data_IF_199959400062
#
_entry.id   IF_199959400062
#
_cell.length_a   1.000
_cell.length_b   1.000
_cell.length_c   1.000
_cell.angle_alpha   90.00
_cell.angle_beta   90.00
_cell.angle_gamma   90.00
#
_symmetry.space_group_name_H-M   'P 1'
#
loop_
_entity.id
_entity.type
_entity.pdbx_description
1 polymer ?
#
# COMPACT_ATOMS: atom_id res chain seq x y z
N UNK A 1 -1.46 9.59 11.23
CA UNK A 1 -2.43 8.25 10.45
C UNK A 1 -2.23 8.81 9.27
N UNK A 2 -2.55 7.75 8.47
CA UNK A 2 -3.40 7.71 7.02
C UNK A 2 -4.72 7.56 7.42
N UNK A 3 -5.73 8.30 6.17
CA UNK A 3 -6.85 7.53 6.38
C UNK A 3 -7.88 8.12 5.00
N UNK A 4 -8.82 7.82 4.74
CA UNK A 4 -9.38 8.13 3.65
C UNK A 4 -9.57 7.61 2.16
N UNK A 5 -9.87 7.80 1.19
CA UNK A 5 -9.87 7.72 -0.19
C UNK A 5 -9.83 8.61 -0.80
N UNK A 6 -9.01 8.67 -2.01
CA UNK A 6 -8.99 9.80 -3.15
C UNK A 6 -7.97 8.76 -4.46
N UNK A 7 -9.15 9.47 -5.45
CA UNK A 7 -9.08 9.01 -6.46
C UNK A 7 -7.54 9.74 -7.21
N UNK A 8 -6.71 9.01 -8.25
CA UNK A 8 -5.26 9.54 -8.26
C UNK A 8 -5.09 9.08 -10.02
N UNK A 9 -4.54 9.85 -10.64
CA UNK A 9 -3.63 9.73 -11.86
C UNK A 9 -2.43 9.83 -11.80
N UNK A 10 -2.09 8.48 -12.51
CA UNK A 10 -0.82 8.18 -12.64
C UNK A 10 0.24 8.90 -14.10
N UNK A 11 0.97 9.82 -14.29
CA UNK A 11 1.55 10.83 -15.07
C UNK A 11 2.06 9.41 -16.21
N UNK A 12 2.14 10.42 -17.54
CA UNK A 12 3.24 9.46 -18.53
C UNK A 12 4.59 9.23 -17.89
N UNK A 13 5.01 8.97 -16.81
CA UNK A 13 6.40 9.20 -16.17
C UNK A 13 5.78 8.39 -15.56
N UNK A 14 4.98 7.55 -14.84
CA UNK A 14 5.18 6.57 -13.89
C UNK A 14 4.56 7.44 -12.24
N UNK A 15 4.72 8.35 -12.57
CA UNK A 15 4.65 9.70 -10.79
C UNK A 15 3.37 9.47 -10.79
N UNK A 16 2.83 9.38 -9.17
CA UNK A 16 1.34 10.04 -8.36
C UNK A 16 1.97 11.44 -7.75
N UNK A 17 0.74 12.18 -7.57
CA UNK A 17 0.63 13.28 -6.28
C UNK A 17 0.33 12.81 -5.57
N UNK A 18 0.78 12.70 -4.55
CA UNK A 18 0.88 12.78 -3.41
C UNK A 18 -0.49 13.66 -2.57
N UNK A 19 -1.40 13.08 -2.04
CA UNK A 19 -2.61 14.29 -1.82
C UNK A 19 -1.92 15.04 -0.83
N UNK A 20 -2.67 16.96 -1.03
CA UNK A 20 -1.85 17.71 0.05
C UNK A 20 -1.95 17.77 0.85
N UNK A 21 -3.31 17.08 1.72
CA UNK A 21 -3.59 16.46 3.02
C UNK A 21 -2.43 15.69 3.80
N UNK A 22 -1.81 14.91 3.13
CA UNK A 22 -0.24 14.34 3.34
C UNK A 22 0.93 14.51 2.86
N UNK A 23 1.03 15.87 2.06
CA UNK A 23 2.46 15.79 1.93
C UNK A 23 3.24 16.32 2.94
N UNK A 24 2.72 17.24 4.20
CA UNK A 24 3.26 17.77 5.20
C UNK A 24 3.72 16.75 6.27
N UNK A 25 3.08 15.58 6.43
CA UNK A 25 3.08 14.77 7.11
C UNK A 25 4.15 13.78 6.82
N UNK A 26 4.32 13.38 5.58
CA UNK A 26 5.30 12.35 4.45
C UNK A 26 6.60 13.51 4.48
N UNK A 27 6.93 14.70 4.41
CA UNK A 27 7.67 15.49 4.95
C UNK A 27 8.56 15.58 6.07
N UNK A 28 7.75 15.72 6.98
CA UNK A 28 7.98 15.79 8.47
C UNK A 28 8.41 14.40 9.12
N UNK A 29 7.62 13.56 8.96
CA UNK A 29 7.52 12.60 9.44
C UNK A 29 8.29 11.08 9.08
N UNK A 30 8.40 11.28 7.98
CA UNK A 30 8.75 10.51 6.88
C UNK A 30 9.87 10.41 6.29
N UNK A 31 10.51 11.82 6.28
CA UNK A 31 11.66 12.54 5.63
C UNK A 31 11.84 12.52 4.15
N UNK A 32 10.39 12.84 3.58
CA UNK A 32 10.12 12.94 2.25
C UNK A 32 10.12 11.15 1.72
N UNK A 33 10.78 10.21 2.34
CA UNK A 33 10.39 8.89 1.78
C UNK A 33 9.55 7.44 2.44
N UNK A 34 9.30 7.36 1.39
CA UNK A 34 8.43 6.00 1.77
C UNK A 34 8.65 4.89 0.83
N UNK A 35 8.18 3.74 1.18
CA UNK A 35 8.75 2.37 1.01
C UNK A 35 7.80 1.33 0.37
N UNK A 36 8.10 1.52 -0.98
CA UNK A 36 6.70 0.85 -1.89
C UNK A 36 7.03 -1.18 -2.18
N UNK A 37 5.98 -1.38 -1.93
CA UNK A 37 6.13 -3.53 -2.08
C UNK A 37 4.40 -3.56 -2.31
N UNK A 38 4.65 -4.82 -3.03
CA UNK A 38 3.41 -5.64 -3.13
C UNK A 38 2.67 -6.09 -2.19
N UNK A 39 0.78 -5.98 -2.23
CA UNK A 39 0.21 -6.39 -1.25
C UNK A 39 0.25 -8.10 -1.28
N UNK A 40 0.38 -8.81 -0.20
CA UNK A 40 0.25 -10.31 -0.48
C UNK A 40 -1.06 -10.71 -0.52
N UNK A 41 -2.11 -9.93 -0.07
CA UNK A 41 -3.69 -10.36 0.17
C UNK A 41 -4.19 -10.00 -1.07
N UNK A 42 -3.99 -9.13 -1.78
CA UNK A 42 -4.12 -8.56 -3.02
C UNK A 42 -3.41 -8.07 -4.21
N UNK A 43 -3.75 -8.27 -4.98
CA UNK A 43 -3.35 -8.73 -6.35
C UNK A 43 -3.23 -7.27 -7.33
N UNK A 44 -4.77 -6.60 -6.97
CA UNK A 44 -4.52 -5.42 -7.80
C UNK A 44 -4.46 -4.04 -6.84
N UNK A 45 -3.24 -4.84 -5.58
CA UNK A 45 -2.94 -2.92 -4.91
C UNK A 45 -1.29 -3.58 -4.26
N UNK A 46 -0.79 -2.08 -4.26
CA UNK A 46 0.18 -2.36 -3.34
C UNK A 46 0.39 -1.17 -2.23
N UNK A 47 1.64 -1.21 -1.47
CA UNK A 47 1.43 -1.14 0.43
C UNK A 47 2.87 -0.21 -0.12
N UNK A 48 2.54 1.03 0.63
CA UNK A 48 3.10 1.83 0.73
C UNK A 48 3.72 2.30 2.24
N UNK A 49 4.82 1.76 2.96
CA UNK A 49 5.11 2.72 4.13
C UNK A 49 5.92 3.60 4.30
N UNK A 50 5.79 4.31 5.29
CA UNK A 50 6.57 5.14 6.19
C UNK A 50 7.87 4.46 6.37
N UNK A 51 8.90 4.82 6.23
CA UNK A 51 10.23 3.89 6.73
C UNK A 51 10.14 3.28 7.66
N UNK A 52 9.97 4.04 9.28
CA UNK A 52 9.72 3.54 10.75
C UNK A 52 8.87 2.54 10.82
N UNK A 53 7.87 2.26 9.37
CA UNK A 53 6.94 1.47 10.06
C UNK A 53 7.61 -0.11 9.14
N UNK A 54 8.24 0.37 7.82
CA UNK A 54 8.68 -0.68 6.79
C UNK A 54 10.17 -1.38 7.89
N UNK A 55 10.35 -0.77 8.71
CA UNK A 55 11.60 -1.43 9.23
C UNK A 55 10.84 -2.49 10.17
N UNK A 56 9.97 -2.62 10.81
CA UNK A 56 9.08 -3.23 11.64
C UNK A 56 8.91 -4.30 11.41
N UNK A 57 7.59 -4.34 9.93
CA UNK A 57 7.48 -4.79 9.05
C UNK A 57 8.00 -5.86 8.06
N UNK A 58 9.59 -5.30 7.81
CA UNK A 58 10.66 -6.32 7.72
C UNK A 58 11.26 -7.16 8.15
N UNK A 59 11.53 -6.58 9.69
CA UNK A 59 12.18 -7.39 11.00
C UNK A 59 10.96 -8.94 10.64
N UNK A 60 9.76 -8.25 10.85
CA UNK A 60 8.99 -9.71 11.51
C UNK A 60 8.80 -10.58 10.26
N UNK A 61 8.46 -9.86 9.16
CA UNK A 61 8.78 -11.03 8.23
C UNK A 61 10.48 -11.97 7.77
N UNK A 62 11.30 -11.48 8.28
CA UNK A 62 12.41 -11.80 8.13
C UNK A 62 12.63 -12.93 9.19
N UNK A 63 12.04 -12.54 10.41
CA UNK A 63 11.70 -14.04 11.63
C UNK A 63 10.86 -15.32 10.94
N UNK A 64 10.37 -15.07 10.02
CA UNK A 64 9.46 -15.85 9.82
C UNK A 64 10.41 -17.17 9.82
N UNK A 65 9.50 -18.38 9.85
CA UNK A 65 10.33 -19.75 9.66
C UNK A 65 10.17 -19.89 8.15
N UNK A 66 11.11 -19.77 6.83
CA UNK A 66 11.87 -20.17 5.78
C UNK A 66 11.55 -21.83 4.96
N UNK A 67 10.66 -22.38 6.20
CA UNK A 67 10.76 -23.55 5.35
C UNK A 67 8.93 -23.76 4.81
N UNK A 68 8.42 -22.95 5.43
CA UNK A 68 7.03 -22.70 4.93
C UNK A 68 6.54 -21.95 3.52
N UNK A 69 6.50 -22.55 2.47
CA UNK A 69 5.71 -21.67 1.03
C UNK A 69 5.94 -20.66 1.12
N UNK A 70 4.80 -20.61 2.16
CA UNK A 70 3.76 -19.16 2.21
C UNK A 70 5.20 -18.42 3.18
N UNK A 71 5.56 -18.09 3.92
CA UNK A 71 6.51 -17.78 4.41
C UNK A 71 7.56 -17.03 3.63
N UNK A 72 8.02 -17.85 2.65
CA UNK A 72 8.82 -17.48 1.63
C UNK A 72 8.22 -16.50 0.34
N UNK A 73 6.95 -16.93 0.49
CA UNK A 73 5.87 -15.89 -0.48
C UNK A 73 6.11 -14.51 0.05
N UNK A 74 5.50 -14.35 1.21
CA UNK A 74 5.76 -13.10 2.25
C UNK A 74 6.99 -12.28 1.92
N UNK A 75 7.86 -13.18 2.08
CA UNK A 75 9.31 -12.50 2.11
C UNK A 75 9.38 -12.30 0.58
N UNK A 76 9.22 -12.57 -0.87
CA UNK A 76 9.22 -12.38 -1.79
C UNK A 76 8.63 -11.29 -2.35
N UNK A 77 7.35 -11.25 -1.65
CA UNK A 77 6.26 -10.45 -2.10
C UNK A 77 6.46 -9.01 -1.21
N UNK A 78 6.83 -8.93 0.11
CA UNK A 78 7.23 -7.46 0.76
C UNK A 78 8.89 -7.09 0.77
N UNK A 79 9.85 -7.95 1.49
CA UNK A 79 11.12 -7.90 1.30
C UNK A 79 12.00 -7.60 0.09
N UNK A 80 11.88 -8.87 -0.65
CA UNK A 80 12.10 -8.62 -2.26
C UNK A 80 11.65 -7.70 -2.98
N UNK A 81 10.49 -6.79 -2.62
CA UNK A 81 10.05 -6.09 -3.87
C UNK A 81 9.74 -4.60 -3.19
N UNK A 82 10.49 -4.26 -2.17
CA UNK A 82 10.68 -3.16 -0.72
C UNK A 82 11.18 -2.37 -2.43
N UNK A 83 10.89 -1.19 -2.39
CA UNK A 83 11.75 -0.24 -3.38
C UNK A 83 11.30 1.30 -2.21
N UNK A 84 13.03 1.98 -2.51
CA UNK A 84 12.62 3.48 -1.68
C UNK A 84 12.40 4.30 -2.64
N UNK A 85 11.28 4.77 -2.16
CA UNK A 85 10.89 6.40 -3.09
C UNK A 85 10.86 7.55 -2.19
N UNK A 86 10.76 8.65 -3.12
CA UNK A 86 11.09 9.85 -2.63
C UNK A 86 10.28 10.75 -2.84
N UNK A 87 9.47 12.11 -2.54
CA UNK A 87 8.34 13.05 -2.68
C UNK A 87 9.61 13.95 -3.67
N UNK A 88 8.88 14.18 -4.96
CA UNK A 88 9.85 15.01 -5.37
C UNK A 88 9.44 16.92 -4.68
N UNK A 89 9.96 17.74 -5.47
CA UNK A 89 9.57 19.30 -5.54
C UNK A 89 8.40 19.39 -5.38
N UNK A 90 7.79 18.97 -6.34
CA UNK A 90 6.06 18.69 -6.18
C UNK A 90 5.14 17.66 -5.59
N UNK A 91 5.99 17.59 -4.97
CA UNK A 91 5.15 16.34 -4.00
C UNK A 91 4.44 14.99 -4.83
N UNK A 92 5.49 14.85 -5.65
CA UNK A 92 4.75 13.26 -6.30
C UNK A 92 6.05 12.60 -5.85
N UNK A 93 5.76 10.79 -6.41
CA UNK A 93 6.93 10.13 -6.00
C UNK A 93 6.25 9.02 -7.54
N UNK A 94 7.83 8.46 -7.79
CA UNK A 94 7.44 7.47 -8.75
C UNK A 94 7.36 6.46 -8.30
N UNK A 95 6.12 5.49 -9.29
CA UNK A 95 6.04 4.29 -8.83
C UNK A 95 6.62 3.21 -9.64
N UNK A 96 7.98 2.29 -8.99
CA UNK A 96 8.35 1.46 -10.35
C UNK A 96 7.34 0.89 -11.03
N UNK A 97 7.64 0.49 -12.28
CA UNK A 97 7.17 -0.07 -13.28
C UNK A 97 6.64 -1.62 -13.04
N UNK A 98 7.91 -2.33 -12.38
CA UNK A 98 7.85 -3.39 -12.31
C UNK A 98 6.11 -3.58 -11.44
N UNK A 99 6.33 -2.32 -10.37
CA UNK A 99 5.25 -2.57 -9.04
C UNK A 99 3.38 -2.30 -9.84
N UNK A 100 3.55 -1.39 -10.95
CA UNK A 100 2.64 -1.28 -11.75
C UNK A 100 2.05 -1.60 -12.51
N UNK A 101 3.31 -3.12 -13.24
CA UNK A 101 2.82 -3.81 -13.71
C UNK A 101 1.85 -4.82 -13.94
N UNK A 102 2.31 -5.32 -11.96
CA UNK A 102 1.84 -5.99 -11.32
C UNK A 102 0.55 -6.53 -10.74
N UNK A 103 0.07 -4.75 -10.49
CA UNK A 103 -0.95 -4.47 -9.95
C UNK A 103 -2.17 -4.15 -11.40
N UNK A 104 -1.66 -4.04 -12.48
CA UNK A 104 -2.64 -3.66 -13.46
C UNK A 104 -2.88 -1.82 -12.99
N UNK A 105 -2.42 -1.16 -12.69
CA UNK A 105 -1.85 0.29 -12.60
C UNK A 105 -1.14 0.89 -13.92
N UNK A 106 -1.79 1.28 -14.98
CA UNK A 106 -2.18 2.32 -16.11
C UNK A 106 -1.82 3.62 -15.95
N UNK A 107 -3.24 4.29 -15.47
CA UNK A 107 -3.51 5.62 -15.30
C UNK A 107 -4.22 6.20 -14.11
N UNK A 108 -5.52 5.18 -14.08
CA UNK A 108 -6.28 5.27 -12.86
C UNK A 108 -6.14 4.41 -11.68
N UNK A 109 -5.90 5.07 -10.37
CA UNK A 109 -5.61 4.49 -9.35
C UNK A 109 -6.50 5.17 -8.08
N UNK A 110 -6.35 4.35 -7.29
CA UNK A 110 -7.25 4.86 -5.88
C UNK A 110 -6.04 4.97 -4.57
N UNK A 111 -5.88 5.52 -4.06
CA UNK A 111 -4.79 6.08 -2.90
C UNK A 111 -5.65 5.86 -1.36
N UNK A 112 -5.70 4.77 -0.61
CA UNK A 112 -6.40 4.87 0.59
C UNK A 112 -5.24 4.74 1.61
N UNK A 113 -5.87 5.80 2.57
CA UNK A 113 -4.97 5.69 4.01
C UNK A 113 -5.60 4.86 5.07
N UNK A 114 -4.78 4.00 5.72
CA UNK A 114 -4.74 2.86 6.04
C UNK A 114 -4.10 2.75 7.31
N UNK A 115 -4.10 3.33 7.98
CA UNK A 115 -3.67 3.54 9.44
C UNK A 115 -2.24 3.99 9.38
N UNK A 116 -1.15 2.95 9.13
CA UNK A 116 0.42 2.80 9.48
C UNK A 116 0.64 3.09 8.27
N UNK A 117 -0.23 2.92 7.14
CA UNK A 117 0.19 2.58 5.58
C UNK A 117 -1.11 3.70 4.67
N UNK A 118 -0.32 3.57 3.39
CA UNK A 118 -1.33 3.49 2.32
C UNK A 118 -1.26 2.39 1.36
N UNK A 119 -2.52 2.26 1.01
CA UNK A 119 -2.64 1.12 -0.14
C UNK A 119 -3.22 1.90 -1.57
N UNK A 120 -2.25 1.94 -2.30
CA UNK A 120 -1.84 2.26 -3.74
C UNK A 120 -3.10 1.06 -4.98
N UNK A 121 -4.20 1.59 -4.96
CA UNK A 121 -4.62 0.25 -6.13
C UNK A 121 -4.91 0.63 -7.38
N UNK A 122 -4.93 -0.23 -8.49
CA UNK A 122 -5.48 0.18 -9.69
C UNK A 122 -7.56 0.69 -9.26
N UNK A 123 -7.60 1.25 -10.31
CA UNK A 123 -9.08 1.53 -9.88
C UNK A 123 -10.09 0.46 -9.64
N UNK A 124 -9.81 -0.17 -10.99
CA UNK A 124 -10.70 -1.22 -11.31
C UNK A 124 -10.88 -2.19 -9.89
N UNK A 125 -9.42 -2.70 -9.46
CA UNK A 125 -9.37 -3.93 -8.03
C UNK A 125 -10.15 -3.09 -7.12
N UNK A 126 -9.79 -2.07 -7.13
CA UNK A 126 -10.67 -0.97 -5.95
C UNK A 126 -11.76 -1.31 -5.66
N UNK A 127 -13.07 -0.87 -6.66
CA UNK A 127 -13.91 -1.03 -7.08
C UNK A 127 -14.54 -2.63 -6.99
N UNK A 128 -13.97 -3.25 -7.47
CA UNK A 128 -14.48 -4.44 -6.67
C UNK A 128 -14.63 -5.17 -6.06
N UNK A 129 -13.23 -4.60 -4.79
CA UNK A 129 -13.60 -4.60 -3.63
C UNK A 129 -13.91 -4.32 -2.48
N UNK A 130 -14.37 -2.59 -2.94
CA UNK A 130 -14.75 -2.24 -1.89
C UNK A 130 -17.14 -2.81 -2.03
N UNK A 131 -17.09 -3.42 -3.15
CA UNK A 131 -18.28 -3.76 -3.44
C UNK A 131 -18.77 -5.09 -3.23
N UNK A 132 -17.60 -5.86 -2.44
CA UNK A 132 -17.70 -6.90 -1.39
C UNK A 132 -18.27 -6.79 -0.24
N UNK A 133 -19.20 -7.64 -0.20
CA UNK A 133 -20.39 -7.21 1.35
C UNK A 133 -19.82 -8.62 2.10
N UNK A 134 -19.54 -7.94 3.30
CA UNK A 134 -19.37 -8.91 4.26
C UNK A 134 -20.62 -9.55 4.87
N UNK A 135 -20.35 -11.00 4.55
CA UNK A 135 -21.85 -11.85 5.04
C UNK A 135 -21.60 -12.06 6.23
N UNK A 136 -22.90 -13.33 6.46
CA UNK A 136 -22.99 -13.68 8.04
C UNK A 136 -21.69 -14.67 8.52
N UNK A 137 -21.28 -15.30 7.70
CA UNK A 137 -19.96 -16.22 7.93
C UNK A 137 -18.85 -15.32 7.85
N UNK A 138 -18.69 -14.31 8.00
CA UNK A 138 -17.35 -13.62 7.74
C UNK A 138 -17.38 -12.59 8.84
N UNK A 139 -18.61 -12.96 9.82
CA UNK A 139 -18.71 -12.09 11.12
C UNK A 139 -17.62 -12.80 11.85
N UNK A 140 -16.76 -12.13 12.53
CA UNK A 140 -16.02 -12.70 14.05
C UNK A 140 -16.27 -12.12 15.32
N UNK A 141 -16.14 -12.21 16.27
CA UNK A 141 -16.33 -11.45 17.75
C UNK A 141 -15.64 -9.99 17.69
N UNK A 142 -14.61 -10.20 16.96
CA UNK A 142 -14.14 -9.07 16.77
C UNK A 142 -14.89 -7.97 16.55
N UNK A 143 -15.47 -8.31 15.21
CA UNK A 143 -16.56 -7.33 14.05
C UNK A 143 -17.55 -6.99 15.09
N UNK A 144 -18.40 -8.07 16.00
CA UNK A 144 -19.18 -7.79 16.65
C UNK A 144 -19.40 -6.82 17.51
N UNK A 145 -18.03 -6.66 18.61
CA UNK A 145 -17.44 -5.43 19.63
C UNK A 145 -17.72 -4.12 18.41
N UNK A 146 -17.84 -4.30 16.95
CA UNK A 146 -17.07 -2.66 16.68
C UNK A 146 -18.61 -1.63 17.03
N UNK A 147 -18.27 -0.27 17.47
CA UNK A 147 -19.58 0.44 17.44
C UNK A 147 -19.56 0.81 15.78
N UNK A 148 -20.46 0.29 15.03
CA UNK A 148 -20.50 0.55 13.72
C UNK A 148 -21.92 1.57 13.37
#
# INVERSE_FOLDING_TARGET
MFQGETAITIDDKGRLAVPTAYRELVARECDNRLVITYNPFESGSLYLYPLSIWERVREQVNKLPKAKAVNRTMQLKLVGAAAFVELDGNGRITVPPSHRAAVGIEKKAVLLGMGDKFELWSEQAHHAQIRQTISDDDLSDELLDLQL
#
